data_IF_232793062437
#
_entry.id   IF_232793062437
#
_cell.length_a   1.000
_cell.length_b   1.000
_cell.length_c   1.000
_cell.angle_alpha   90.00
_cell.angle_beta   90.00
_cell.angle_gamma   90.00
#
_symmetry.space_group_name_H-M   'P 1'
#
loop_
_entity.id
_entity.type
_entity.pdbx_description
1 polymer ?
#
# COMPACT_ATOMS: atom_id res chain seq x y z
N UNK A 1 12.48 14.20 35.89
CA UNK A 1 11.70 13.02 35.43
C UNK A 1 10.57 13.72 34.51
N UNK A 2 10.16 13.43 33.42
CA UNK A 2 9.04 14.57 32.48
C UNK A 2 8.02 13.09 32.78
N UNK A 3 7.06 13.43 33.50
CA UNK A 3 5.50 12.68 33.42
C UNK A 3 4.81 13.13 31.82
N UNK A 4 4.56 12.06 31.28
CA UNK A 4 3.92 12.11 30.13
C UNK A 4 1.99 12.49 30.74
N UNK A 5 1.39 13.90 30.32
CA UNK A 5 0.40 13.97 30.52
C UNK A 5 -0.45 12.80 28.92
N UNK A 6 -1.46 12.03 29.93
CA UNK A 6 -1.82 11.05 28.90
C UNK A 6 -3.39 11.77 29.03
N UNK A 7 -3.69 12.89 29.27
CA UNK A 7 -5.05 13.20 29.69
C UNK A 7 -5.50 14.38 27.94
N UNK A 8 -4.89 14.41 27.61
CA UNK A 8 -4.85 15.34 26.17
C UNK A 8 -5.74 14.47 25.05
N UNK A 9 -7.05 14.61 24.77
CA UNK A 9 -7.64 14.12 23.50
C UNK A 9 -7.21 15.15 22.50
N UNK A 10 -6.04 14.36 22.01
CA UNK A 10 -5.39 15.10 20.41
C UNK A 10 -6.29 14.16 19.28
N UNK A 11 -6.96 14.68 17.98
CA UNK A 11 -7.21 14.00 17.36
C UNK A 11 -5.94 13.39 16.39
N UNK A 12 -6.56 11.95 16.32
CA UNK A 12 -5.88 10.79 15.44
C UNK A 12 -5.68 10.46 14.00
N UNK A 13 -4.99 10.47 12.86
CA UNK A 13 -5.47 9.94 12.25
C UNK A 13 -4.37 8.84 11.62
N UNK A 14 -4.84 7.58 10.59
CA UNK A 14 -4.15 7.15 10.19
C UNK A 14 -3.66 7.51 8.68
N UNK A 15 -2.21 7.28 8.20
CA UNK A 15 -1.68 7.14 7.11
C UNK A 15 -1.47 5.42 6.81
N UNK A 16 -1.53 4.69 5.60
CA UNK A 16 -0.42 3.28 5.50
C UNK A 16 -0.35 4.17 3.97
N UNK A 17 0.54 4.05 3.88
CA UNK A 17 1.42 3.59 2.64
C UNK A 17 1.65 2.29 1.81
N UNK A 18 1.01 2.40 1.03
CA UNK A 18 0.92 1.14 0.06
C UNK A 18 1.10 0.85 -1.44
N UNK A 19 1.80 0.53 -2.28
CA UNK A 19 1.95 0.04 -2.87
C UNK A 19 1.50 -1.40 -3.79
N UNK A 20 0.86 -0.92 -5.00
CA UNK A 20 0.20 -2.44 -5.44
C UNK A 20 1.31 -3.50 -6.37
N UNK A 21 0.47 -4.27 -6.68
CA UNK A 21 1.27 -5.15 -7.93
C UNK A 21 0.67 -4.56 -8.89
N UNK A 22 1.84 -4.30 -9.36
CA UNK A 22 2.02 -3.49 -10.83
C UNK A 22 1.04 -4.90 -11.73
N UNK A 23 0.21 -4.44 -13.16
CA UNK A 23 -0.24 -5.47 -13.78
C UNK A 23 0.37 -6.26 -14.62
N UNK A 24 -0.26 -6.72 -15.14
CA UNK A 24 0.86 -7.86 -16.32
C UNK A 24 1.18 -7.42 -17.25
N UNK A 25 0.25 -6.00 -17.63
CA UNK A 25 1.09 -5.01 -19.21
C UNK A 25 2.05 -4.92 -18.52
N UNK A 26 2.61 -3.93 -17.68
CA UNK A 26 3.38 -3.26 -16.53
C UNK A 26 4.44 -3.58 -15.99
N UNK A 27 4.19 -4.92 -15.81
CA UNK A 27 5.25 -5.85 -14.84
C UNK A 27 6.83 -5.66 -15.04
N UNK A 28 7.09 -5.83 -16.21
CA UNK A 28 8.61 -5.16 -16.76
C UNK A 28 9.28 -3.78 -16.92
N UNK A 29 8.32 -3.05 -16.75
CA UNK A 29 9.03 -1.70 -17.06
C UNK A 29 8.76 -1.47 -15.46
N UNK A 30 7.79 -1.82 -14.31
CA UNK A 30 7.72 -1.52 -13.00
C UNK A 30 8.92 -2.10 -12.41
N UNK A 31 9.46 -2.98 -12.53
CA UNK A 31 10.56 -3.78 -12.32
C UNK A 31 11.48 -3.02 -12.62
N UNK A 32 12.04 -3.03 -13.69
CA UNK A 32 12.85 -2.35 -14.42
C UNK A 32 13.11 -0.46 -13.49
N UNK A 33 11.96 -0.06 -13.29
CA UNK A 33 11.65 0.97 -12.51
C UNK A 33 12.52 0.55 -11.05
N UNK A 34 11.84 -0.27 -10.45
CA UNK A 34 12.32 -0.31 -8.89
C UNK A 34 13.93 -0.92 -9.04
N UNK A 35 14.44 -1.87 -9.54
CA UNK A 35 15.59 -2.70 -9.78
C UNK A 35 16.78 -1.71 -10.62
N UNK A 36 16.48 -0.43 -10.94
CA UNK A 36 17.53 0.12 -11.89
C UNK A 36 17.63 -0.81 -13.32
N UNK A 37 17.26 -1.66 -13.56
CA UNK A 37 17.76 -2.92 -14.31
C UNK A 37 16.93 -3.07 -15.67
N UNK A 38 16.34 -3.33 -16.96
CA UNK A 38 15.73 -4.47 -17.54
C UNK A 38 16.40 -5.62 -17.08
N UNK A 39 14.73 -5.89 -16.98
CA UNK A 39 15.11 -7.84 -16.83
C UNK A 39 15.75 -8.56 -17.74
N UNK A 40 16.69 -9.75 -18.11
CA UNK A 40 16.69 -9.87 -19.44
C UNK A 40 15.10 -10.91 -19.77
N UNK A 41 15.22 -10.65 -20.94
CA UNK A 41 13.83 -11.08 -21.61
C UNK A 41 13.78 -12.81 -21.80
N UNK A 42 14.67 -13.75 -20.51
CA UNK A 42 14.64 -14.98 -20.68
C UNK A 42 13.62 -15.64 -20.15
N UNK A 43 12.94 -16.13 -20.66
CA UNK A 43 12.11 -17.46 -20.23
C UNK A 43 12.82 -18.35 -19.62
N UNK A 44 13.37 -18.32 -18.24
CA UNK A 44 13.57 -19.44 -17.56
C UNK A 44 14.64 -19.34 -16.23
N UNK A 45 14.82 -17.69 -16.59
CA UNK A 45 15.76 -18.00 -15.31
C UNK A 45 15.50 -17.42 -14.29
N UNK A 46 15.84 -18.67 -12.93
CA UNK A 46 15.42 -18.63 -11.30
C UNK A 46 15.54 -17.49 -11.19
N UNK A 47 15.90 -16.09 -11.37
CA UNK A 47 15.20 -14.87 -10.60
C UNK A 47 13.80 -14.14 -10.95
N UNK A 48 13.04 -14.10 -12.39
CA UNK A 48 11.84 -14.27 -12.37
C UNK A 48 10.41 -14.47 -11.50
N UNK A 49 10.78 -15.80 -11.09
CA UNK A 49 9.60 -16.45 -9.92
C UNK A 49 9.80 -15.57 -8.41
N UNK A 50 10.93 -15.63 -8.21
CA UNK A 50 11.14 -15.13 -6.95
C UNK A 50 10.20 -13.38 -6.25
N UNK A 51 10.32 -12.63 -7.69
CA UNK A 51 10.19 -10.94 -8.03
C UNK A 51 8.27 -11.06 -7.86
N UNK A 52 7.44 -12.34 -8.46
CA UNK A 52 5.90 -11.87 -9.00
C UNK A 52 5.83 -12.83 -7.10
N UNK A 53 6.35 -13.38 -6.59
CA UNK A 53 5.79 -13.96 -5.13
C UNK A 53 6.50 -12.65 -4.15
N UNK A 54 7.38 -11.94 -4.33
CA UNK A 54 7.47 -10.94 -3.71
C UNK A 54 6.40 -9.71 -3.75
N UNK A 55 6.02 -9.07 -4.76
CA UNK A 55 5.13 -8.15 -5.03
C UNK A 55 3.65 -8.39 -4.79
N UNK A 56 3.00 -9.96 -4.87
CA UNK A 56 1.84 -10.45 -4.69
C UNK A 56 1.25 -9.75 -3.53
N UNK A 57 0.12 -9.21 -3.78
CA UNK A 57 -1.08 -8.18 -3.03
C UNK A 57 -1.31 -9.94 -2.49
N UNK A 58 -1.54 -9.75 -0.89
CA UNK A 58 -2.10 -11.08 -0.02
C UNK A 58 -3.34 -9.88 0.17
N UNK A 59 -3.49 -8.83 0.31
CA UNK A 59 -4.73 -8.34 0.99
C UNK A 59 -4.82 -7.64 2.38
N UNK A 60 -3.43 -7.62 2.64
CA UNK A 60 -2.97 -7.49 3.77
C UNK A 60 -3.50 -5.85 4.29
N UNK A 61 -3.75 -4.94 3.29
CA UNK A 61 -4.11 -3.67 3.80
C UNK A 61 -5.75 -3.59 3.92
N UNK A 62 -6.35 -4.71 3.52
CA UNK A 62 -7.58 -4.81 3.42
C UNK A 62 -8.03 -4.98 5.13
N UNK A 63 -7.12 -6.27 6.00
CA UNK A 63 -7.04 -6.82 7.28
C UNK A 63 -6.78 -5.60 8.09
N UNK A 64 -5.58 -4.82 7.70
CA UNK A 64 -4.86 -3.65 8.26
C UNK A 64 -5.90 -2.81 8.82
N UNK A 65 -6.32 -1.83 7.95
CA UNK A 65 -7.71 -1.20 7.70
C UNK A 65 -8.71 -1.59 8.54
N UNK A 66 -9.66 -2.92 8.32
CA UNK A 66 -10.49 -3.07 9.26
C UNK A 66 -10.41 -3.55 10.79
N UNK A 67 -9.14 -4.00 11.00
CA UNK A 67 -8.57 -3.57 12.28
C UNK A 67 -8.69 -2.27 12.84
N UNK A 68 -7.79 -1.42 12.03
CA UNK A 68 -8.51 0.09 12.95
C UNK A 68 -9.95 0.58 12.79
N UNK A 69 -10.47 0.16 12.25
CA UNK A 69 -12.15 0.36 12.27
C UNK A 69 -13.11 -0.62 13.26
N UNK A 70 -12.42 -1.49 13.46
CA UNK A 70 -12.65 -2.40 14.75
C UNK A 70 -12.20 -2.16 16.03
N UNK A 71 -11.11 -1.70 16.11
CA UNK A 71 -10.09 -1.56 17.32
C UNK A 71 -10.03 0.10 17.90
N UNK A 72 -9.58 0.68 17.20
CA UNK A 72 -9.37 1.76 17.25
C UNK A 72 -10.22 3.05 16.91
N UNK A 73 -11.65 2.98 17.70
CA UNK A 73 -13.03 3.74 17.23
C UNK A 73 -12.10 5.65 17.27
N UNK A 74 -11.30 5.39 17.94
CA UNK A 74 -10.56 7.16 18.47
C UNK A 74 -9.95 7.67 17.42
N UNK A 75 -9.66 6.70 16.27
CA UNK A 75 -9.79 7.49 14.87
C UNK A 75 -10.15 7.95 14.16
N UNK A 76 -9.75 9.51 13.94
CA UNK A 76 -10.95 10.47 13.04
C UNK A 76 -10.96 10.01 11.50
N UNK A 77 -10.02 9.40 11.15
CA UNK A 77 -9.38 9.53 9.48
C UNK A 77 -8.56 8.04 9.09
N UNK A 78 -8.68 7.46 7.93
CA UNK A 78 -7.99 6.84 7.41
C UNK A 78 -7.01 7.15 5.82
N UNK A 79 -6.40 7.32 5.93
CA UNK A 79 -5.65 7.69 4.31
C UNK A 79 -4.76 6.51 3.91
N UNK A 80 -4.90 6.39 2.71
CA UNK A 80 -4.38 5.45 2.36
C UNK A 80 -3.53 5.93 0.57
N UNK A 81 -2.35 6.19 0.78
CA UNK A 81 -1.56 6.97 0.06
C UNK A 81 -1.18 5.88 -1.32
N UNK A 82 -0.83 5.97 -2.68
CA UNK A 82 -0.75 4.98 -3.12
C UNK A 82 0.30 5.70 -4.48
N UNK A 83 0.85 4.59 -5.36
CA UNK A 83 1.41 5.05 -6.55
C UNK A 83 0.23 5.21 -7.37
N UNK A 84 -0.86 5.40 -7.31
CA UNK A 84 -2.22 5.20 -8.60
C UNK A 84 -2.18 3.82 -8.52
N UNK A 85 -1.89 2.80 -8.01
CA UNK A 85 -2.77 1.71 -7.57
C UNK A 85 -3.89 2.06 -7.18
N UNK A 86 -5.05 1.19 -7.16
CA UNK A 86 -6.02 1.09 -6.18
C UNK A 86 -6.43 -0.22 -5.52
N UNK A 87 -6.47 -0.49 -3.72
CA UNK A 87 -6.76 -1.58 -3.49
C UNK A 87 -7.87 -1.70 -3.80
N UNK A 88 -8.03 -3.32 -4.10
CA UNK A 88 -9.37 -3.88 -5.10
C UNK A 88 -10.33 -3.66 -3.73
N UNK A 89 -10.21 -4.19 -2.59
CA UNK A 89 -11.40 -3.67 -1.48
C UNK A 89 -12.09 -2.25 -1.49
N UNK A 90 -11.34 -1.50 -1.87
CA UNK A 90 -12.25 -0.05 -2.12
C UNK A 90 -13.21 -0.07 -3.02
N UNK A 91 -13.40 -0.81 -3.79
CA UNK A 91 -14.74 -0.46 -4.91
C UNK A 91 -14.35 1.10 -5.50
N UNK A 92 -15.93 1.24 -5.98
CA UNK A 92 -15.73 2.29 -6.42
C UNK A 92 -16.21 3.85 -5.76
N UNK A 93 -14.79 3.47 -4.70
CA UNK A 93 -15.41 5.18 -3.55
C UNK A 93 -14.78 5.89 -4.07
N UNK A 94 -15.78 7.04 -4.26
CA UNK A 94 -15.14 8.17 -4.84
C UNK A 94 -13.76 8.84 -4.72
N UNK A 95 -12.63 8.90 -5.42
CA UNK A 95 -11.44 9.35 -5.90
C UNK A 95 -11.47 10.63 -5.83
N UNK A 96 -11.41 11.63 -4.27
CA UNK A 96 -10.99 12.64 -4.42
C UNK A 96 -9.56 12.31 -4.56
N UNK A 97 -8.71 12.49 -5.81
CA UNK A 97 -7.33 12.93 -6.22
C UNK A 97 -7.70 14.47 -5.70
N UNK A 98 -6.97 14.77 -4.86
CA UNK A 98 -6.40 16.61 -4.81
C UNK A 98 -4.97 16.31 -5.91
N UNK A 99 -5.91 16.81 -7.19
CA UNK A 99 -4.39 17.46 -8.32
C UNK A 99 -4.62 19.00 -7.24
N UNK A 100 -3.33 19.07 -7.03
CA UNK A 100 -2.20 20.47 -7.06
C UNK A 100 -1.25 19.92 -8.09
#
# INVERSE_FOLDING_TARGET
EGTIDTTEDFAVDVVYTWVGAPSDKSWADYIAFCTGTPLPRSKGGTGSWNLRNRFRDWGTIEYSVRSVQRYLPWVRRVFIVTNGNIPRFLGDVKNTTNKD
#
